data_IF_752925947433
#
_entry.id   IF_752925947433
#
_cell.length_a   1.000
_cell.length_b   1.000
_cell.length_c   1.000
_cell.angle_alpha   90.00
_cell.angle_beta   90.00
_cell.angle_gamma   90.00
#
_symmetry.space_group_name_H-M   'P 1'
#
loop_
_entity.id
_entity.type
_entity.pdbx_description
1 polymer ?
#
# COMPACT_ATOMS: atom_id res chain seq x y z
N UNK A 1 26.49 4.49 -18.28
CA UNK A 1 25.64 4.70 -17.57
C UNK A 1 25.32 3.71 -16.64
N UNK A 2 25.26 3.82 -16.00
CA UNK A 2 25.76 2.96 -14.46
C UNK A 2 23.96 2.55 -13.78
N UNK A 3 23.72 1.60 -14.22
CA UNK A 3 22.46 1.15 -13.38
C UNK A 3 21.56 1.96 -12.10
N UNK A 4 20.68 2.35 -12.06
CA UNK A 4 19.75 3.02 -10.83
C UNK A 4 19.95 1.73 -9.76
N UNK A 5 20.35 2.70 -8.15
CA UNK A 5 20.15 1.48 -7.43
C UNK A 5 18.94 0.73 -7.68
N UNK A 6 18.77 -0.34 -6.78
CA UNK A 6 17.67 -1.43 -6.83
C UNK A 6 16.85 -0.64 -5.71
N UNK A 7 14.90 -0.12 -6.03
CA UNK A 7 15.06 0.00 -4.81
C UNK A 7 14.68 -0.61 -3.58
N UNK A 8 15.02 -0.01 -2.15
CA UNK A 8 15.52 -0.87 -0.95
C UNK A 8 14.24 -0.70 -0.50
N UNK A 9 13.93 -1.11 0.84
CA UNK A 9 12.75 -1.00 2.51
C UNK A 9 12.25 0.03 2.12
N UNK A 10 13.72 0.98 2.14
CA UNK A 10 13.00 2.54 2.67
C UNK A 10 12.54 3.26 1.35
N UNK A 11 12.61 3.03 0.39
CA UNK A 11 12.20 3.59 -0.39
C UNK A 11 10.29 3.10 -0.99
N UNK A 12 10.64 1.76 -0.39
CA UNK A 12 8.90 1.51 -0.43
C UNK A 12 8.09 2.03 0.84
N UNK A 13 8.75 2.29 1.94
CA UNK A 13 8.27 2.71 3.23
C UNK A 13 7.89 4.45 2.74
N UNK A 14 8.87 5.17 2.24
CA UNK A 14 8.37 6.54 1.46
C UNK A 14 7.16 6.44 0.89
N UNK A 15 6.70 5.37 0.12
CA UNK A 15 6.04 5.55 -0.69
C UNK A 15 4.10 5.01 0.41
N UNK A 16 4.79 3.94 1.27
CA UNK A 16 3.56 3.71 2.36
C UNK A 16 3.54 4.96 3.02
N UNK A 17 4.29 5.85 3.54
CA UNK A 17 4.20 7.50 4.28
C UNK A 17 2.99 7.87 3.35
N UNK A 18 3.29 8.17 2.12
CA UNK A 18 2.68 8.90 1.30
C UNK A 18 0.75 8.85 1.03
N UNK A 19 0.73 7.48 1.38
CA UNK A 19 -0.82 6.68 1.64
C UNK A 19 -1.13 7.20 2.75
N UNK A 20 -0.10 6.98 4.11
CA UNK A 20 -0.71 7.18 5.36
C UNK A 20 -0.75 8.92 5.45
N UNK A 21 -0.36 9.59 5.26
CA UNK A 21 -0.75 11.32 4.53
C UNK A 21 -2.36 11.26 3.84
N UNK A 22 -2.34 10.62 3.21
CA UNK A 22 -3.44 10.81 2.62
C UNK A 22 -4.68 10.16 3.33
N UNK A 23 -4.78 9.35 4.11
CA UNK A 23 -5.57 8.88 5.58
C UNK A 23 -5.76 10.15 6.92
N UNK A 24 -4.73 10.84 6.66
CA UNK A 24 -4.51 11.95 7.72
C UNK A 24 -4.98 13.18 6.99
N UNK A 25 -5.03 13.52 5.73
CA UNK A 25 -6.33 14.23 5.22
C UNK A 25 -7.61 14.01 4.75
N UNK A 26 -8.05 12.47 4.74
CA UNK A 26 -9.39 12.23 5.02
C UNK A 26 -9.83 11.97 6.51
N UNK A 27 -9.11 12.51 7.56
CA UNK A 27 -9.31 12.11 8.98
C UNK A 27 -9.26 10.97 9.34
N UNK A 28 -8.76 9.93 8.71
CA UNK A 28 -8.47 8.47 9.05
C UNK A 28 -7.39 8.48 9.85
N UNK A 29 -7.13 7.26 10.58
CA UNK A 29 -6.23 6.56 11.26
C UNK A 29 -4.93 6.61 10.54
N UNK A 30 -3.80 7.41 10.77
CA UNK A 30 -2.90 7.45 9.20
C UNK A 30 -1.90 6.80 9.73
N UNK A 31 -2.43 5.68 8.42
CA UNK A 31 -1.37 4.14 8.48
C UNK A 31 -1.28 4.12 6.96
N UNK A 32 -0.75 3.59 5.79
CA UNK A 32 -0.12 3.45 4.55
C UNK A 32 0.19 2.08 3.67
N UNK A 33 -0.21 1.83 3.69
CA UNK A 33 0.57 0.41 3.03
C UNK A 33 0.61 -0.16 1.12
N UNK A 34 2.10 -0.84 0.81
CA UNK A 34 1.95 -0.53 -0.62
C UNK A 34 2.81 -2.44 -0.41
N UNK A 35 2.32 -3.29 -1.54
CA UNK A 35 2.70 -4.52 -1.95
C UNK A 35 3.47 -3.96 -2.79
N UNK A 36 4.83 -4.97 -2.89
CA UNK A 36 5.91 -4.93 -3.40
C UNK A 36 6.03 -5.94 -4.29
N UNK A 37 6.10 -6.61 -5.32
CA UNK A 37 6.13 -7.82 -6.30
C UNK A 37 7.41 -7.53 -7.64
N UNK A 38 8.28 -8.14 -7.54
CA UNK A 38 9.29 -8.28 -8.71
C UNK A 38 10.17 -7.03 -8.47
N UNK A 39 10.39 -6.17 -7.10
CA UNK A 39 10.74 -4.42 -7.41
C UNK A 39 9.64 -3.62 -7.39
N UNK A 40 8.42 -4.04 -7.88
CA UNK A 40 7.77 -3.09 -8.08
C UNK A 40 6.27 -2.64 -7.14
N UNK A 41 6.42 -1.71 -7.30
CA UNK A 41 5.03 -1.55 -5.80
C UNK A 41 3.52 -1.74 -7.05
N UNK A 42 3.22 -3.05 -6.97
CA UNK A 42 1.64 -3.12 -7.49
C UNK A 42 0.13 -3.20 -6.56
N UNK A 43 0.53 -2.81 -5.68
CA UNK A 43 -1.26 -1.77 -4.32
C UNK A 43 -0.37 -0.97 -4.06
N UNK A 44 -1.33 -0.20 -3.85
CA UNK A 44 -1.29 1.49 -2.64
C UNK A 44 -2.64 1.69 -2.01
N UNK A 45 -2.49 1.34 -0.79
CA UNK A 45 -3.75 1.99 0.10
C UNK A 45 -3.27 2.65 1.37
N UNK A 46 -4.78 3.25 1.99
CA UNK A 46 -4.52 4.14 3.29
C UNK A 46 -5.50 3.31 3.81
N UNK A 47 -5.95 3.76 5.28
CA UNK A 47 -6.74 3.28 5.80
C UNK A 47 -7.83 4.09 5.46
N UNK A 48 -9.21 3.31 6.01
CA UNK A 48 -10.28 3.83 4.75
C UNK A 48 -11.53 3.59 5.77
N UNK A 49 -11.39 3.29 7.05
CA UNK A 49 -12.45 2.83 8.11
C UNK A 49 -13.52 3.24 8.29
N UNK A 50 -13.41 4.66 8.46
CA UNK A 50 -14.57 5.84 9.02
C UNK A 50 -15.06 6.24 7.67
N UNK A 51 -14.45 6.60 6.43
CA UNK A 51 -14.94 6.83 5.03
C UNK A 51 -15.96 5.87 4.73
N UNK A 52 -15.53 4.36 4.77
CA UNK A 52 -15.93 2.98 4.67
C UNK A 52 -16.84 2.59 5.48
N UNK A 53 -17.15 2.46 6.44
CA UNK A 53 -17.68 2.70 7.73
C UNK A 53 -17.66 1.25 7.79
N UNK A 54 -16.30 0.37 7.71
CA UNK A 54 -15.81 -0.59 7.58
C UNK A 54 -15.03 -1.00 8.54
N UNK A 55 -14.71 -1.80 9.73
CA UNK A 55 -13.65 -1.79 10.84
C UNK A 55 -12.67 -2.48 10.01
N UNK A 56 -12.71 -2.97 9.04
CA UNK A 56 -11.99 -3.79 8.40
C UNK A 56 -11.13 -3.44 7.48
N UNK A 57 -11.80 -1.94 6.78
CA UNK A 57 -10.90 -1.15 6.17
C UNK A 57 -9.42 -0.50 6.19
N UNK A 58 -8.41 -1.22 7.03
CA UNK A 58 -7.25 -0.88 7.13
C UNK A 58 -5.99 -1.19 5.96
N UNK A 59 -5.57 -0.04 6.31
CA UNK A 59 -4.44 -0.23 4.59
C UNK A 59 -3.75 -1.27 4.02
N UNK A 60 -3.29 -2.26 5.03
CA UNK A 60 -2.95 -3.59 4.55
C UNK A 60 -4.20 -4.83 4.22
N UNK A 61 -5.55 -4.80 4.68
CA UNK A 61 -6.51 -4.88 3.84
C UNK A 61 -7.03 -4.92 2.74
N UNK A 62 -6.87 -3.20 2.23
CA UNK A 62 -6.92 -2.74 0.84
C UNK A 62 -6.03 -3.19 -0.05
N UNK A 63 -4.84 -2.83 0.70
CA UNK A 63 -3.54 -3.45 -0.13
C UNK A 63 -3.19 -4.68 -0.67
N UNK A 64 -3.48 -5.82 0.10
CA UNK A 64 -3.50 -7.12 -0.18
C UNK A 64 -4.82 -7.63 -1.06
N UNK A 65 -5.85 -6.63 -1.18
CA UNK A 65 -7.19 -7.40 -2.00
C UNK A 65 -6.28 -6.71 -3.40
N UNK A 66 -6.14 -5.30 -3.52
CA UNK A 66 -5.28 -4.64 -4.91
C UNK A 66 -4.24 -5.72 -5.35
N UNK A 67 -3.60 -6.02 -4.23
CA UNK A 67 -2.34 -6.87 -4.89
C UNK A 67 -2.67 -8.42 -5.41
N UNK A 68 -3.68 -9.04 -4.57
CA UNK A 68 -4.42 -10.16 -5.66
C UNK A 68 -5.65 -10.17 -6.75
N UNK A 69 -5.85 -8.95 -6.83
CA UNK A 69 -6.79 -8.68 -8.21
C UNK A 69 -5.25 -8.35 -8.82
N UNK A 70 -4.10 -7.53 -8.77
CA UNK A 70 -3.20 -6.64 -9.71
C UNK A 70 -2.14 -8.04 -10.34
N UNK A 71 -2.29 -9.45 -9.44
CA UNK A 71 -1.68 -10.59 -9.72
C UNK A 71 -2.73 -11.48 -10.42
N UNK A 72 -4.26 -11.43 -10.44
CA UNK A 72 -5.32 -12.21 -10.64
C UNK A 72 -4.81 -13.71 -9.27
N UNK A 73 -4.62 -13.42 -8.84
CA UNK A 73 -4.43 -14.46 -7.99
C UNK A 73 -4.56 -14.28 -6.27
N UNK A 74 -4.99 -15.25 -5.17
CA UNK A 74 -4.94 -14.83 -3.81
C UNK A 74 -3.77 -15.34 -3.09
N UNK A 75 -3.09 -16.14 -3.69
CA UNK A 75 -1.86 -16.56 -3.26
C UNK A 75 -0.29 -15.62 -3.34
N UNK A 76 -0.25 -14.73 -2.82
CA UNK A 76 1.08 -13.45 -3.07
C UNK A 76 1.91 -13.79 -2.87
N UNK A 77 2.48 -15.34 -2.70
CA UNK A 77 4.01 -15.80 -3.35
C UNK A 77 4.82 -15.52 -4.37
#
# INVERSE_FOLDING_TARGET
>A
MFPLPEPNDETFMREALKEAEKALQADEVPVGAVVVHQGRVIARAHNQRETLRDPTAHAEMIALTQAAAALERWRLS
#
